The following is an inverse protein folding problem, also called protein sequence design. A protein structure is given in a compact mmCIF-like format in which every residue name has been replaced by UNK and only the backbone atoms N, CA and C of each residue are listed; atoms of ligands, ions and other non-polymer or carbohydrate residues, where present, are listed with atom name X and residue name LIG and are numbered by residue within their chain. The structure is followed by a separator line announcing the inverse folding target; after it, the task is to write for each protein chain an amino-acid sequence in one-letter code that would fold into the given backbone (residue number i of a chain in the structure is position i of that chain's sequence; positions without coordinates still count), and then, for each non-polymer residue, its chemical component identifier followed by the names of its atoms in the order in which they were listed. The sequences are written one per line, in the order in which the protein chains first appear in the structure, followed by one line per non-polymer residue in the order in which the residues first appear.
data_IF_100751998386
#
_entry.id   IF_100751998386
#
_cell.length_a   1.000
_cell.length_b   1.000
_cell.length_c   1.000
_cell.angle_alpha   90.00
_cell.angle_beta   90.00
_cell.angle_gamma   90.00
#
_symmetry.space_group_name_H-M   'P 1'
#
loop_
_entity.id
_entity.type
_entity.pdbx_description
1 polymer ?
#
# COMPACT_ATOMS: atom_id res chain seq x y z
N UNK A 1 -52.29 -17.21 38.42
CA UNK A 1 -51.72 -16.94 37.58
C UNK A 1 -52.64 -16.80 36.55
N UNK A 2 -52.48 -15.12 36.49
CA UNK A 2 -53.63 -14.75 35.69
C UNK A 2 -53.12 -14.59 34.28
N UNK A 3 -53.95 -15.31 33.14
CA UNK A 3 -54.04 -14.83 31.38
C UNK A 3 -53.94 -13.35 31.00
N UNK A 4 -53.11 -12.91 30.58
CA UNK A 4 -53.16 -11.44 30.14
C UNK A 4 -54.54 -11.35 29.41
N UNK A 5 -55.00 -10.28 29.27
CA UNK A 5 -56.35 -9.92 29.24
C UNK A 5 -56.30 -9.27 27.25
N UNK A 6 -57.62 -10.05 26.49
CA UNK A 6 -57.26 -10.32 25.15
C UNK A 6 -57.16 -8.80 24.66
N UNK A 7 -57.61 -7.92 25.25
CA UNK A 7 -57.82 -6.10 24.68
C UNK A 7 -56.07 -6.12 24.34
N UNK A 8 -55.30 -6.50 24.93
CA UNK A 8 -53.37 -6.10 24.27
C UNK A 8 -52.95 -6.22 23.21
N UNK A 9 -53.40 -7.68 22.51
CA UNK A 9 -53.19 -8.64 21.83
C UNK A 9 -53.93 -7.84 20.44
N UNK A 10 -55.34 -7.65 20.61
CA UNK A 10 -55.95 -6.82 19.40
C UNK A 10 -55.28 -5.34 18.84
N UNK A 11 -54.81 -4.95 19.86
CA UNK A 11 -54.08 -3.62 19.86
C UNK A 11 -52.69 -3.60 19.40
N UNK A 12 -52.03 -4.88 19.30
CA UNK A 12 -50.76 -5.23 18.77
C UNK A 12 -50.95 -5.26 17.53
N UNK A 13 -52.05 -6.23 16.84
CA UNK A 13 -52.56 -6.66 15.45
C UNK A 13 -52.76 -5.53 14.59
N UNK A 14 -53.53 -4.35 15.68
CA UNK A 14 -54.64 -3.48 14.43
C UNK A 14 -53.24 -2.44 14.53
N UNK A 15 -51.77 -2.69 14.97
CA UNK A 15 -50.91 -1.86 14.72
C UNK A 15 -50.00 -2.38 13.84
N UNK A 16 -50.05 -3.28 13.75
CA UNK A 16 -48.91 -4.26 12.70
C UNK A 16 -50.24 -3.96 11.15
N UNK A 17 -51.17 -4.01 11.01
CA UNK A 17 -51.74 -3.86 9.93
C UNK A 17 -52.41 -2.93 9.69
N UNK A 18 -52.02 -1.45 9.83
CA UNK A 18 -51.55 -0.44 9.32
C UNK A 18 -50.40 -0.27 9.23
N UNK A 19 -49.66 -0.59 8.02
CA UNK A 19 -48.86 -0.21 6.88
C UNK A 19 -49.31 1.25 6.85
N UNK A 20 -48.42 2.10 6.36
CA UNK A 20 -48.95 3.33 6.22
C UNK A 20 -48.96 3.37 4.55
N UNK A 21 -50.23 3.27 3.76
CA UNK A 21 -50.67 3.28 2.77
C UNK A 21 -49.45 4.38 2.36
N UNK A 22 -48.77 3.78 1.32
CA UNK A 22 -47.76 4.73 0.26
C UNK A 22 -48.80 5.35 0.04
N UNK A 23 -48.95 6.86 -0.41
CA UNK A 23 -49.69 7.72 -1.15
C UNK A 23 -49.01 7.04 -2.75
N UNK A 24 -50.03 6.59 -3.74
CA UNK A 24 -49.64 6.47 -5.26
C UNK A 24 -49.42 8.10 -5.67
N UNK A 25 -49.91 8.87 -5.30
CA UNK A 25 -49.50 10.00 -5.78
C UNK A 25 -47.59 10.84 -5.40
N UNK A 26 -47.39 10.62 -4.03
CA UNK A 26 -46.09 11.30 -3.65
C UNK A 26 -44.97 9.91 -4.22
N UNK A 27 -45.57 8.93 -4.93
CA UNK A 27 -45.02 8.00 -5.25
C UNK A 27 -44.45 8.89 -7.45
N UNK A 28 -45.90 9.24 -7.81
CA UNK A 28 -45.36 9.59 -9.27
C UNK A 28 -44.93 11.13 -9.03
N UNK A 29 -44.62 11.69 -7.91
CA UNK A 29 -44.35 12.92 -7.87
C UNK A 29 -42.86 13.24 -7.17
N UNK A 30 -42.52 12.14 -6.64
CA UNK A 30 -41.03 11.51 -6.69
C UNK A 30 -40.00 11.92 -7.91
N UNK A 31 -39.05 13.10 -7.88
CA UNK A 31 -38.45 13.46 -8.70
C UNK A 31 -37.73 11.98 -9.40
N UNK A 32 -38.16 11.71 -10.63
CA UNK A 32 -37.05 10.67 -11.03
C UNK A 32 -35.65 11.18 -10.75
N UNK A 33 -34.92 10.28 -9.72
CA UNK A 33 -33.94 10.38 -9.67
C UNK A 33 -33.22 9.53 -10.08
N UNK A 34 -33.82 9.47 -11.42
CA UNK A 34 -32.43 8.78 -12.55
C UNK A 34 -31.16 9.87 -12.51
N UNK A 35 -30.28 8.97 -11.22
CA UNK A 35 -29.05 9.70 -11.86
C UNK A 35 -28.89 8.85 -13.07
N UNK A 36 -28.99 10.07 -14.02
CA UNK A 36 -28.47 9.92 -15.78
C UNK A 36 -27.28 8.83 -15.60
N UNK A 37 -26.32 7.89 -16.03
CA UNK A 37 -25.41 7.43 -16.03
C UNK A 37 -25.01 8.45 -16.77
N UNK A 38 -24.32 9.51 -15.98
CA UNK A 38 -23.00 10.04 -17.10
C UNK A 38 -22.27 9.20 -17.37
N UNK A 39 -22.07 9.18 -19.01
CA UNK A 39 -21.62 8.06 -19.50
C UNK A 39 -19.87 8.58 -18.89
N UNK A 40 -19.11 7.77 -18.42
CA UNK A 40 -18.15 7.40 -17.48
C UNK A 40 -16.95 7.40 -18.61
N UNK A 41 -16.49 8.82 -18.68
CA UNK A 41 -15.27 8.71 -19.78
C UNK A 41 -14.53 7.77 -19.63
N UNK A 42 -14.43 7.23 -20.65
CA UNK A 42 -13.42 5.67 -20.91
C UNK A 42 -12.13 5.91 -20.47
N UNK A 43 -11.07 5.78 -19.12
CA UNK A 43 -10.29 5.38 -19.05
C UNK A 43 -9.17 4.62 -19.14
N UNK A 44 -8.21 4.62 -19.63
CA UNK A 44 -7.24 3.85 -20.15
C UNK A 44 -7.17 2.64 -18.87
N UNK A 45 -7.76 1.33 -19.21
CA UNK A 45 -7.28 0.00 -18.30
C UNK A 45 -7.03 -0.17 -17.16
N UNK A 46 -5.87 0.56 -17.13
CA UNK A 46 -4.67 1.01 -16.07
C UNK A 46 -5.20 1.75 -15.16
N UNK A 47 -5.73 2.31 -15.59
CA UNK A 47 -6.63 3.99 -14.46
C UNK A 47 -7.69 3.84 -14.12
N UNK A 48 -8.20 2.55 -15.18
CA UNK A 48 -9.85 2.10 -14.13
C UNK A 48 -9.31 1.47 -13.04
N UNK A 49 -8.81 0.22 -13.59
CA UNK A 49 -8.24 -0.36 -12.63
C UNK A 49 -7.58 0.10 -10.87
N UNK A 50 -6.69 0.83 -11.02
CA UNK A 50 -6.05 1.29 -9.89
C UNK A 50 -7.00 2.37 -9.51
N UNK A 51 -8.55 2.83 -9.64
CA UNK A 51 -9.48 3.47 -9.72
C UNK A 51 -9.93 2.83 -8.36
N UNK A 52 -10.11 1.07 -8.59
CA UNK A 52 -10.90 0.54 -7.56
C UNK A 52 -10.37 0.19 -6.64
N UNK A 53 -10.72 -0.54 -5.30
CA UNK A 53 -10.05 -0.61 -4.02
C UNK A 53 -9.18 -1.92 -4.20
N UNK A 54 -9.95 -2.54 -4.68
CA UNK A 54 -9.01 -4.02 -5.54
C UNK A 54 -7.85 -3.63 -5.77
N UNK A 55 -7.67 -2.61 -6.95
CA UNK A 55 -6.61 -2.53 -8.04
C UNK A 55 -5.88 -2.17 -7.01
N UNK A 56 -6.22 -1.35 -5.82
CA UNK A 56 -4.90 -0.71 -5.21
C UNK A 56 -4.43 -1.93 -4.56
N UNK A 57 -5.28 -2.69 -3.96
CA UNK A 57 -4.76 -4.16 -3.09
C UNK A 57 -3.03 -4.54 -4.29
N UNK A 58 -3.98 -4.90 -5.30
CA UNK A 58 -2.61 -5.52 -6.08
C UNK A 58 -1.84 -5.14 -6.70
N UNK A 59 -1.71 -3.42 -6.24
CA UNK A 59 -0.97 -2.52 -6.10
C UNK A 59 0.04 -2.45 -5.39
N UNK A 60 -0.14 -2.59 -4.35
CA UNK A 60 0.18 -2.50 -2.85
C UNK A 60 0.83 -3.84 -2.73
N UNK A 61 0.24 -5.34 -3.27
CA UNK A 61 0.97 -6.22 -3.41
C UNK A 61 1.96 -6.76 -4.38
N UNK A 62 2.13 -6.34 -5.63
CA UNK A 62 3.13 -6.34 -6.36
C UNK A 62 4.39 -5.40 -6.03
N UNK A 63 3.94 -4.12 -5.70
CA UNK A 63 5.11 -3.37 -5.19
C UNK A 63 6.06 -3.85 -4.30
N UNK A 64 4.94 -4.39 -3.16
CA UNK A 64 5.84 -4.77 -1.94
C UNK A 64 6.46 -6.07 -2.29
N UNK A 65 6.20 -6.93 -2.68
CA UNK A 65 6.58 -8.17 -3.46
C UNK A 65 8.01 -7.33 -3.91
N UNK A 66 8.09 -6.60 -4.43
CA UNK A 66 9.29 -5.81 -5.75
C UNK A 66 10.30 -5.86 -4.45
N UNK A 67 10.12 -4.66 -4.21
CA UNK A 67 10.68 -4.49 -2.65
C UNK A 67 11.09 -5.14 -1.60
N UNK A 68 10.50 -6.51 -1.45
CA UNK A 68 11.00 -7.77 -0.52
C UNK A 68 12.00 -8.32 -1.56
N UNK A 69 11.95 -8.47 -2.38
CA UNK A 69 12.85 -8.94 -3.49
C UNK A 69 14.14 -8.21 -3.77
N UNK A 70 13.90 -7.13 -3.70
CA UNK A 70 15.04 -5.96 -3.47
C UNK A 70 16.18 -6.12 -2.32
N UNK A 71 15.46 -6.31 -1.28
CA UNK A 71 16.03 -5.81 0.24
C UNK A 71 17.13 -7.55 0.22
N UNK A 72 16.05 -9.19 -0.09
CA UNK A 72 16.80 -9.75 -0.40
C UNK A 72 18.18 -10.17 -1.06
N UNK A 73 18.24 -9.44 -2.15
CA UNK A 73 19.24 -9.46 -3.12
C UNK A 73 20.11 -8.51 -2.68
N UNK A 74 19.88 -7.21 -2.20
CA UNK A 74 20.52 -6.18 -1.79
C UNK A 74 21.43 -6.46 -0.68
N UNK A 75 20.61 -7.13 0.44
CA UNK A 75 21.61 -8.15 1.65
C UNK A 75 22.62 -9.15 1.38
N UNK A 76 22.44 -9.97 0.14
CA UNK A 76 22.85 -10.77 -0.30
C UNK A 76 24.13 -10.30 -1.19
N UNK A 77 23.72 -9.29 -1.35
CA UNK A 77 25.18 -8.37 -2.42
C UNK A 77 26.25 -7.66 -1.12
N UNK A 78 25.07 -7.00 -0.02
CA UNK A 78 26.13 -6.73 0.66
C UNK A 78 26.86 -7.60 2.29
N UNK A 79 26.73 -8.99 1.62
CA UNK A 79 27.65 -9.70 2.65
C UNK A 79 28.57 -10.10 2.24
N UNK A 80 28.98 -9.24 0.71
CA UNK A 80 30.40 -9.66 0.11
C UNK A 80 31.64 -8.73 1.23
N UNK A 81 30.91 -7.49 1.60
CA UNK A 81 31.54 -7.21 2.41
C UNK A 81 32.27 -7.90 3.81
N UNK A 82 31.82 -8.99 4.08
CA UNK A 82 32.53 -10.11 4.98
C UNK A 82 33.75 -10.67 4.04
N UNK A 83 33.88 -10.72 2.97
CA UNK A 83 34.91 -11.33 2.01
C UNK A 83 35.66 -10.32 1.91
N UNK A 84 35.81 -9.38 1.97
CA UNK A 84 36.77 -8.07 1.62
C UNK A 84 36.57 -6.99 0.97
N UNK A 85 37.69 -5.78 1.16
CA UNK A 85 37.05 -4.71 0.18
C UNK A 85 37.35 -4.79 -1.39
N UNK A 86 38.03 -5.58 -1.94
CA UNK A 86 38.49 -6.37 -3.07
C UNK A 86 36.93 -7.10 -3.30
N UNK A 87 36.67 -7.66 -2.99
CA UNK A 87 35.48 -8.83 -3.15
C UNK A 87 33.87 -7.75 -3.66
N UNK A 88 33.88 -6.91 -2.27
CA UNK A 88 32.97 -5.48 -2.62
C UNK A 88 32.73 -4.82 -3.93
N UNK A 89 34.01 -4.20 -4.05
CA UNK A 89 34.08 -3.30 -4.99
C UNK A 89 34.24 -4.03 -6.36
N UNK A 90 34.73 -5.30 -6.85
CA UNK A 90 34.80 -6.04 -8.22
C UNK A 90 33.29 -6.80 -8.49
N UNK A 91 32.43 -6.77 -6.91
CA UNK A 91 30.52 -6.63 -7.53
C UNK A 91 30.20 -5.72 -7.55
N UNK A 92 30.41 -4.39 -6.78
CA UNK A 92 30.37 -3.10 -8.06
C UNK A 92 30.23 -2.76 -8.85
N UNK A 93 31.71 -3.21 -9.65
CA UNK A 93 31.94 -2.69 -10.45
C UNK A 93 31.04 -3.70 -12.01
N UNK A 94 30.69 -4.94 -11.59
CA UNK A 94 30.01 -6.15 -12.28
C UNK A 94 28.83 -5.37 -12.34
N UNK A 95 28.13 -5.03 -11.31
CA UNK A 95 26.91 -4.39 -11.59
C UNK A 95 26.48 -3.01 -12.35
N UNK A 96 27.73 -1.80 -12.40
CA UNK A 96 27.50 -1.61 -13.12
C UNK A 96 27.95 -1.60 -14.83
N UNK A 97 28.55 -3.24 -14.78
CA UNK A 97 28.23 -3.54 -16.42
C UNK A 97 27.66 -4.20 -16.33
N UNK A 98 26.93 -4.42 -15.82
CA UNK A 98 25.56 -5.46 -15.83
C UNK A 98 24.94 -4.90 -17.08
N UNK A 99 24.48 -6.18 -18.56
CA UNK A 99 24.29 -5.78 -19.42
C UNK A 99 25.43 -4.98 -20.29
N UNK A 100 26.71 -4.79 -20.42
CA UNK A 100 26.75 -4.38 -21.03
C UNK A 100 27.40 -5.31 -22.08
N UNK A 101 27.87 -5.39 -23.56
CA UNK A 101 27.45 -3.90 -24.02
C UNK A 101 25.99 -3.48 -24.58
N UNK A 102 25.30 -4.47 -24.41
CA UNK A 102 23.29 -3.93 -24.58
C UNK A 102 23.30 -3.02 -24.33
N UNK A 103 23.44 -2.37 -22.79
CA UNK A 103 23.14 -1.29 -22.50
C UNK A 103 24.62 -0.40 -22.12
N UNK A 104 24.41 0.98 -22.25
CA UNK A 104 25.79 1.46 -20.93
C UNK A 104 25.69 1.34 -20.10
N UNK A 105 27.30 1.63 -19.56
CA UNK A 105 27.56 1.30 -18.07
C UNK A 105 26.79 2.02 -17.47
N UNK A 106 26.27 1.27 -16.25
CA UNK A 106 25.66 2.20 -15.28
C UNK A 106 24.14 2.43 -15.61
N UNK A 107 23.79 2.16 -16.51
CA UNK A 107 21.96 2.46 -17.21
C UNK A 107 21.04 1.13 -16.48
N UNK A 108 21.58 0.21 -16.37
CA UNK A 108 21.28 -0.94 -15.64
C UNK A 108 20.99 -0.75 -13.94
N UNK A 109 21.54 0.36 -13.32
CA UNK A 109 21.65 0.51 -12.21
C UNK A 109 20.18 1.64 -11.81
N UNK A 110 20.03 2.26 -12.82
CA UNK A 110 19.47 3.50 -12.84
C UNK A 110 18.31 3.32 -12.90
N UNK A 111 17.83 2.09 -14.36
CA UNK A 111 16.70 1.53 -14.70
C UNK A 111 16.27 0.72 -13.01
N UNK A 112 17.13 -0.34 -12.19
CA UNK A 112 16.60 -0.82 -11.14
C UNK A 112 16.16 0.76 -9.96
N UNK A 113 17.06 1.58 -9.85
CA UNK A 113 17.00 2.47 -9.14
C UNK A 113 15.40 3.01 -9.29
N UNK A 114 15.08 3.50 -10.88
CA UNK A 114 13.59 4.57 -10.91
C UNK A 114 12.55 3.50 -10.56
N UNK A 115 12.75 2.18 -11.06
CA UNK A 115 11.92 1.07 -11.24
C UNK A 115 11.89 0.90 -9.42
N UNK A 116 12.83 1.01 -8.54
CA UNK A 116 12.22 0.58 -7.02
C UNK A 116 11.98 1.67 -6.26
N UNK A 117 12.19 3.25 -6.67
CA UNK A 117 11.56 4.21 -6.15
C UNK A 117 9.96 4.97 -6.57
N UNK A 118 9.67 4.09 -8.40
CA UNK A 118 8.63 4.22 -8.33
C UNK A 118 7.78 2.97 -7.62
N UNK A 119 7.93 2.08 -6.94
CA UNK A 119 7.54 0.72 -6.63
C UNK A 119 7.13 1.20 -5.33
N UNK A 120 8.44 2.16 -4.59
CA UNK A 120 8.17 2.85 -3.14
C UNK A 120 6.96 3.67 -2.89
N UNK A 121 6.94 4.63 -4.30
CA UNK A 121 5.95 5.42 -4.48
C UNK A 121 4.27 4.96 -4.65
N UNK A 122 4.28 4.37 -5.45
CA UNK A 122 3.03 3.24 -5.74
C UNK A 122 2.97 2.52 -4.31
N UNK A 123 3.52 2.22 -3.66
CA UNK A 123 3.06 1.66 -2.53
C UNK A 123 2.66 1.86 -1.56
N UNK A 124 3.40 3.19 -1.33
CA UNK A 124 3.04 4.33 -0.32
C UNK A 124 1.65 5.09 -0.48
N UNK A 125 1.77 5.48 -1.48
CA UNK A 125 0.61 5.77 -2.24
C UNK A 125 -0.93 4.98 -2.25
N UNK A 126 -0.83 3.37 -2.67
CA UNK A 126 -1.53 2.40 -2.22
C UNK A 126 -2.12 2.70 -0.74
N UNK A 127 -1.02 2.41 0.15
CA UNK A 127 -1.18 1.75 1.56
C UNK A 127 -2.18 3.45 1.99
N UNK A 128 -1.92 4.30 1.78
CA UNK A 128 -2.29 5.81 2.53
C UNK A 128 -3.59 5.91 1.65
N UNK A 129 -4.15 5.87 0.47
CA UNK A 129 -5.80 5.95 -0.36
C UNK A 129 -6.08 4.73 0.53
N UNK A 130 -5.77 3.24 0.43
CA UNK A 130 -6.60 2.56 0.98
C UNK A 130 -6.83 2.39 2.61
N UNK A 131 -6.17 3.27 3.42
CA UNK A 131 -6.26 3.63 5.02
C UNK A 131 -7.21 4.63 4.60
N UNK A 132 -7.53 5.83 3.75
CA UNK A 132 -8.33 6.43 4.19
C UNK A 132 -9.49 5.70 3.36
N UNK A 133 -9.99 4.90 2.18
CA UNK A 133 -11.09 4.53 2.15
C UNK A 133 -11.61 3.81 3.23
N UNK A 134 -10.81 2.90 3.60
CA UNK A 134 -11.16 2.09 5.02
C UNK A 134 -11.79 2.91 6.29
N UNK A 135 -11.52 3.92 6.57
CA UNK A 135 -11.78 4.92 7.29
C UNK A 135 -13.33 5.63 7.18
N UNK A 136 -13.39 6.11 5.69
CA UNK A 136 -14.82 6.74 5.09
C UNK A 136 -15.75 5.03 4.70
N UNK A 137 -15.64 4.18 4.63
CA UNK A 137 -16.52 3.10 5.09
C UNK A 137 -17.35 2.67 6.27
N UNK A 138 -16.50 3.10 7.21
CA UNK A 138 -16.79 2.96 8.18
C UNK A 138 -16.78 4.08 9.18
N UNK A 139 -17.72 4.95 9.06
CA UNK A 139 -17.84 6.52 9.91
C UNK A 139 -18.32 5.52 11.50
N UNK A 140 -18.76 4.79 12.03
CA UNK A 140 -19.64 4.72 13.26
C UNK A 140 -17.96 3.38 13.63
N UNK A 141 -17.73 2.97 14.59
CA UNK A 141 -17.08 2.21 15.50
C UNK A 141 -18.12 0.73 15.90
N UNK A 142 -17.52 0.17 16.27
CA UNK A 142 -18.35 -1.34 16.68
C UNK A 142 -18.44 -1.25 17.96
N UNK A 143 -19.61 -1.35 18.63
CA UNK A 143 -20.14 -1.02 19.96
C UNK A 143 -19.48 -3.02 20.60
N UNK A 144 -18.91 -3.94 20.21
CA UNK A 144 -18.34 -4.85 20.60
C UNK A 144 -17.03 -4.57 20.44
N UNK A 145 -16.87 -5.66 21.53
CA UNK A 145 -15.14 -5.72 21.17
C UNK A 145 -14.78 -6.68 20.54
N UNK A 146 -13.52 -6.45 19.48
CA UNK A 146 -13.26 -7.17 18.14
C UNK A 146 -12.26 -8.34 18.73
N UNK A 147 -12.98 -9.66 18.53
CA UNK A 147 -12.18 -10.46 18.29
C UNK A 147 -11.27 -10.93 17.19
N UNK A 148 -9.58 -11.16 17.45
CA UNK A 148 -9.29 -10.93 16.45
C UNK A 148 -8.75 -12.28 16.22
N UNK A 149 -9.20 -13.27 15.55
CA UNK A 149 -9.10 -14.00 15.13
C UNK A 149 -7.71 -14.73 14.11
N UNK A 150 -7.69 -13.53 13.21
CA UNK A 150 -6.62 -13.69 11.84
C UNK A 150 -5.47 -12.60 12.14
N UNK A 151 -5.81 -11.37 12.65
CA UNK A 151 -5.09 -10.08 12.50
C UNK A 151 -3.90 -10.71 13.93
N UNK A 152 -2.53 -11.03 13.57
CA UNK A 152 -1.65 -10.99 14.16
C UNK A 152 -1.54 -9.44 14.85
N UNK A 153 -0.36 -9.27 16.29
CA UNK A 153 0.19 -8.11 16.40
C UNK A 153 0.70 -7.64 15.39
N UNK A 154 1.59 -8.17 14.84
CA UNK A 154 2.21 -7.45 13.31
C UNK A 154 1.74 -6.86 12.27
N UNK A 155 0.38 -7.70 11.99
CA UNK A 155 -0.49 -6.92 10.99
C UNK A 155 -1.52 -5.70 11.14
N UNK A 156 -1.42 -5.62 12.83
CA UNK A 156 -2.15 -4.54 13.39
C UNK A 156 -1.07 -3.46 13.47
N UNK A 157 0.07 -3.36 13.62
CA UNK A 157 0.80 -2.45 14.20
C UNK A 157 1.85 -2.31 12.31
N UNK A 158 1.68 -2.92 10.86
CA UNK A 158 2.68 -2.85 10.11
C UNK A 158 2.65 -1.14 9.61
N UNK A 159 1.56 -0.54 10.12
CA UNK A 159 1.32 1.26 9.33
C UNK A 159 2.16 1.82 10.48
N UNK A 160 2.22 1.57 11.47
CA UNK A 160 3.98 2.02 11.92
C UNK A 160 5.32 1.69 11.85
N UNK A 161 5.36 0.23 11.48
CA UNK A 161 6.72 -0.24 11.00
C UNK A 161 7.35 0.87 9.79
N UNK A 162 5.76 0.66 9.03
CA UNK A 162 6.08 1.36 7.50
C UNK A 162 6.56 2.78 7.60
N UNK A 163 6.45 3.36 8.28
CA UNK A 163 7.06 4.98 9.11
C UNK A 163 8.56 4.73 9.23
N UNK A 164 8.56 3.83 10.07
CA UNK A 164 10.31 3.88 11.09
C UNK A 164 11.13 3.41 9.73
N UNK A 165 10.51 1.96 8.54
CA UNK A 165 11.34 1.93 7.68
C UNK A 165 11.58 2.93 6.83
N UNK A 166 10.33 3.86 6.59
CA UNK A 166 10.68 5.24 5.44
C UNK A 166 11.59 5.95 6.37
N UNK A 167 11.52 6.30 7.47
CA UNK A 167 12.73 6.92 8.30
C UNK A 167 14.31 6.45 8.38
N UNK A 168 14.30 5.42 8.30
CA UNK A 168 15.37 4.80 7.96
C UNK A 168 15.66 4.51 6.38
N UNK A 169 14.58 4.60 5.91
CA UNK A 169 15.24 4.55 4.13
C UNK A 169 16.20 6.28 3.52
N UNK A 170 15.37 6.54 4.26
CA UNK A 170 15.55 8.33 4.41
C UNK A 170 17.05 8.04 4.95
N UNK A 171 17.35 8.16 6.11
CA UNK A 171 18.56 8.02 6.74
C UNK A 171 19.59 7.26 5.58
N UNK A 172 19.63 6.32 5.68
CA UNK A 172 20.35 5.16 4.89
C UNK A 172 20.76 6.04 3.21
N UNK A 173 20.04 5.92 3.13
CA UNK A 173 20.74 6.74 1.45
C UNK A 173 20.97 8.09 1.34
N UNK A 174 20.82 8.79 2.70
CA UNK A 174 21.49 10.31 3.14
C UNK A 174 22.72 9.84 3.37
N UNK A 175 23.04 8.61 4.26
CA UNK A 175 24.51 8.08 5.03
C UNK A 175 25.21 7.56 3.80
N UNK A 176 24.62 6.82 2.81
CA UNK A 176 25.52 5.84 1.95
C UNK A 176 25.89 5.99 0.86
N UNK A 177 24.47 7.16 0.39
CA UNK A 177 24.25 7.13 -1.05
C UNK A 177 24.94 8.53 -1.08
N UNK A 178 24.69 9.50 -0.10
CA UNK A 178 24.65 10.87 -0.28
C UNK A 178 26.16 11.65 0.64
N UNK A 179 26.70 10.03 1.50
CA UNK A 179 27.88 10.60 1.97
C UNK A 179 27.97 11.74 3.29
N UNK A 180 26.01 11.64 3.30
CA UNK A 180 26.27 13.53 4.41
C UNK A 180 26.45 12.56 5.88
N UNK A 181 26.42 11.91 6.21
CA UNK A 181 26.78 11.45 7.54
C UNK A 181 28.29 11.34 8.20
N UNK A 182 28.55 11.55 9.00
CA UNK A 182 29.98 11.80 9.56
C UNK A 182 30.70 10.41 9.71
N UNK A 183 30.23 9.23 9.16
CA UNK A 183 31.00 7.89 9.11
C UNK A 183 31.70 7.94 8.03
N UNK A 184 31.08 8.24 6.60
CA UNK A 184 31.69 8.39 5.46
C UNK A 184 33.07 8.93 5.14
N UNK A 185 34.15 8.28 5.28
CA UNK A 185 34.92 8.60 5.18
C UNK A 185 35.27 7.68 3.68
N UNK A 186 34.85 7.28 3.45
CA UNK A 186 34.98 6.28 2.43
C UNK A 186 34.48 6.81 0.77
N UNK A 187 33.86 8.28 0.81
CA UNK A 187 33.68 8.91 -0.22
C UNK A 187 35.24 8.48 -0.72
N UNK A 188 35.35 8.33 -2.16
CA UNK A 188 36.75 8.58 -2.78
C UNK A 188 37.72 7.67 -2.49
N UNK A 189 37.88 6.90 -1.38
CA UNK A 189 39.04 5.73 -1.20
C UNK A 189 39.35 5.02 -2.35
N UNK A 190 40.55 5.21 -2.62
CA UNK A 190 40.63 3.54 -3.71
C UNK A 190 41.03 2.71 -3.13
N UNK A 191 40.71 1.00 -3.33
CA UNK A 191 41.55 0.16 -2.82
C UNK A 191 43.00 -0.01 -3.15
N UNK A 192 43.41 -1.00 -2.79
CA UNK A 192 44.71 -1.34 -3.23
C UNK A 192 45.23 -1.81 -4.82
N UNK A 193 43.85 -2.13 -5.29
CA UNK A 193 43.77 -2.15 -7.02
C UNK A 193 43.30 -0.97 -7.48
N UNK A 194 43.38 0.24 -6.70
CA UNK A 194 42.75 1.64 -7.59
C UNK A 194 41.47 1.70 -8.15
N UNK A 195 40.36 0.57 -7.89
CA UNK A 195 39.35 0.24 -8.08
C UNK A 195 38.41 1.23 -6.88
N UNK A 196 37.45 2.24 -7.64
CA UNK A 196 36.50 3.07 -6.67
C UNK A 196 35.73 2.84 -6.43
#
# INVERSE_FOLDING_TARGET
MGMPEPVVVTSILKSMVTSPTVNPEALRRAPATGTALQARKKRPFLLDLYSTAVGKKYVMAISGIAMMGFVLFHMIGNLKMYMGQSDLNHYAHFLEKLLYPILPEKAMLWILRGGLLTMAVLHIHAAYSLTVLNKQARPVKYQSERDYQVASFASRTMRYTGIIVLLFLIWHLLDLTFGAGSVNSFVGTKDAEGVK
#
